data_IF_418034679287
#
_entry.id   IF_418034679287
#
_cell.length_a   1.000
_cell.length_b   1.000
_cell.length_c   1.000
_cell.angle_alpha   90.00
_cell.angle_beta   90.00
_cell.angle_gamma   90.00
#
_symmetry.space_group_name_H-M   'P 1'
#
loop_
_entity.id
_entity.type
_entity.pdbx_description
1 polymer ?
#
# COMPACT_ATOMS: atom_id res chain seq x y z
N UNK A 1 23.01 28.04 81.03
CA UNK A 1 22.80 26.53 81.06
C UNK A 1 20.67 26.54 80.56
N UNK A 2 20.29 26.54 79.13
CA UNK A 2 18.77 26.51 79.06
C UNK A 2 18.63 27.99 78.25
N UNK A 3 19.37 28.10 77.29
CA UNK A 3 18.55 28.59 75.93
C UNK A 3 17.22 27.80 75.23
N UNK A 4 16.23 27.78 75.50
CA UNK A 4 15.04 27.22 74.46
C UNK A 4 13.81 26.98 75.86
N UNK A 5 12.69 28.11 74.94
CA UNK A 5 11.78 27.07 74.30
C UNK A 5 10.69 27.78 73.42
N UNK A 6 11.45 29.30 72.98
CA UNK A 6 10.37 29.61 72.14
C UNK A 6 10.85 30.06 70.20
N UNK A 7 10.96 28.67 70.13
CA UNK A 7 11.15 28.37 68.97
C UNK A 7 9.77 29.12 68.25
N UNK A 8 9.78 30.20 67.59
CA UNK A 8 9.20 30.67 66.80
C UNK A 8 8.71 30.20 65.40
N UNK A 9 7.49 29.74 65.38
CA UNK A 9 6.70 29.07 64.21
C UNK A 9 7.23 29.33 62.94
N UNK A 10 8.40 28.78 62.35
CA UNK A 10 8.77 29.82 61.16
C UNK A 10 8.14 28.50 60.01
N UNK A 11 7.02 29.72 59.49
CA UNK A 11 6.15 29.31 58.49
C UNK A 11 6.67 28.23 57.75
N UNK A 12 6.21 26.59 57.67
CA UNK A 12 6.70 25.67 56.59
C UNK A 12 5.59 26.54 55.35
N UNK A 13 5.68 27.66 55.13
CA UNK A 13 5.89 28.38 53.28
C UNK A 13 6.61 27.87 52.88
N UNK A 14 6.86 26.47 52.75
CA UNK A 14 7.59 25.50 51.43
C UNK A 14 6.44 26.13 50.13
N UNK A 15 6.49 27.23 49.62
CA UNK A 15 6.08 27.74 48.45
C UNK A 15 6.37 26.35 47.38
N UNK A 16 5.85 25.35 47.65
CA UNK A 16 5.66 24.46 46.18
C UNK A 16 5.18 25.56 45.48
N UNK A 17 5.88 26.58 44.41
CA UNK A 17 6.38 27.05 43.38
C UNK A 17 6.18 25.63 42.37
N UNK A 18 4.79 25.74 42.74
CA UNK A 18 4.13 24.87 41.33
C UNK A 18 4.74 25.28 40.09
N UNK A 19 5.98 24.52 39.15
CA UNK A 19 6.45 24.74 38.12
C UNK A 19 5.24 25.28 37.61
N UNK A 20 5.24 25.68 36.52
CA UNK A 20 3.97 26.72 35.39
C UNK A 20 3.96 25.55 34.85
N UNK A 21 2.70 24.77 34.96
CA UNK A 21 2.53 23.78 33.96
C UNK A 21 2.52 23.99 32.80
N UNK A 22 3.59 23.28 31.78
CA UNK A 22 3.43 23.72 30.45
C UNK A 22 2.60 22.64 29.82
N UNK A 23 1.42 23.08 30.24
CA UNK A 23 0.23 22.66 29.61
C UNK A 23 0.15 22.94 27.91
N UNK A 24 0.90 23.55 27.62
CA UNK A 24 0.85 23.80 25.93
C UNK A 24 1.76 23.08 25.52
N UNK A 25 2.91 22.61 26.30
CA UNK A 25 3.95 21.58 25.60
C UNK A 25 3.35 20.18 25.77
N UNK A 26 2.62 19.67 27.30
CA UNK A 26 2.21 18.43 27.00
C UNK A 26 1.04 17.68 25.83
N UNK A 27 0.15 19.36 26.16
CA UNK A 27 -1.07 19.23 24.86
C UNK A 27 -0.22 19.07 23.45
N UNK A 28 0.47 19.67 22.68
CA UNK A 28 1.05 19.69 21.56
C UNK A 28 1.46 18.30 21.34
N UNK A 29 2.25 17.96 22.55
CA UNK A 29 3.14 16.67 22.14
C UNK A 29 1.62 15.21 22.37
N UNK A 30 0.87 14.73 23.34
CA UNK A 30 -0.40 14.62 23.23
C UNK A 30 -0.82 14.70 21.43
N UNK A 31 -1.08 15.54 20.71
CA UNK A 31 -1.80 15.67 19.73
C UNK A 31 -1.16 15.33 18.50
N UNK A 32 0.47 15.23 18.83
CA UNK A 32 1.39 14.62 17.72
C UNK A 32 1.57 13.36 17.77
N UNK A 33 1.26 12.60 18.62
CA UNK A 33 1.42 11.29 18.83
C UNK A 33 -0.36 10.74 18.41
N UNK A 34 -1.33 11.42 18.89
CA UNK A 34 -2.65 11.53 18.10
C UNK A 34 -3.06 10.73 16.73
N UNK A 35 -2.06 11.79 15.96
CA UNK A 35 -2.13 12.37 14.54
C UNK A 35 -0.91 11.16 13.81
N UNK A 36 -0.30 10.51 14.69
CA UNK A 36 0.92 9.62 14.38
C UNK A 36 0.12 8.42 14.32
N UNK A 37 -0.34 7.94 15.52
CA UNK A 37 -1.32 6.28 15.25
C UNK A 37 -2.42 6.93 14.64
N UNK A 38 -2.96 7.49 14.25
CA UNK A 38 -4.04 8.04 13.26
C UNK A 38 -3.38 7.32 11.83
N UNK A 39 -2.35 8.25 11.50
CA UNK A 39 -1.45 8.06 10.12
C UNK A 39 -0.68 6.16 10.23
N UNK A 40 -0.48 5.65 11.32
CA UNK A 40 -0.10 4.22 11.20
C UNK A 40 -1.48 3.67 11.16
N UNK A 41 -2.52 3.93 11.56
CA UNK A 41 -3.92 2.60 11.74
C UNK A 41 -4.37 3.07 10.37
N UNK A 42 -4.32 4.46 9.38
CA UNK A 42 -5.05 4.31 8.04
C UNK A 42 -3.63 3.88 7.75
N UNK A 43 -2.47 3.93 7.16
CA UNK A 43 -1.04 2.72 6.98
C UNK A 43 -1.79 1.54 6.50
N UNK A 44 -2.19 1.06 8.08
CA UNK A 44 -2.51 -0.43 7.69
C UNK A 44 -3.99 -0.61 6.80
N UNK A 45 -4.89 0.21 7.08
CA UNK A 45 -6.19 -0.45 6.34
C UNK A 45 -5.59 -0.06 5.25
N UNK A 46 -5.30 0.72 4.54
CA UNK A 46 -4.43 1.00 3.14
C UNK A 46 -4.22 -0.39 2.58
N UNK A 47 -3.55 -1.24 3.44
CA UNK A 47 -3.24 -3.10 2.70
C UNK A 47 -4.31 -3.75 2.88
N UNK A 48 -5.93 -3.30 3.24
CA UNK A 48 -6.90 -4.26 3.65
C UNK A 48 -7.69 -4.34 2.36
N UNK A 49 -7.90 -4.69 1.48
CA UNK A 49 -8.72 -4.90 0.11
C UNK A 49 -10.03 -4.46 0.87
N UNK A 50 -10.71 -3.56 -0.48
CA UNK A 50 -11.64 -2.49 -0.49
C UNK A 50 -11.61 -1.05 0.66
N UNK A 51 -10.75 -1.81 1.84
CA UNK A 51 -10.62 -0.70 3.12
C UNK A 51 -9.99 -0.03 2.69
N UNK A 52 -8.52 -0.04 1.65
CA UNK A 52 -7.75 0.75 1.19
C UNK A 52 -7.98 2.18 0.46
N UNK A 53 -9.74 2.04 0.30
CA UNK A 53 -10.42 3.33 -0.33
C UNK A 53 -11.06 4.22 0.53
N UNK A 54 -10.73 3.97 1.97
CA UNK A 54 -10.50 4.88 3.24
C UNK A 54 -9.77 5.33 3.35
N UNK A 55 -9.27 4.92 3.72
CA UNK A 55 -7.67 6.08 3.95
C UNK A 55 -7.18 6.89 2.84
N UNK A 56 -7.49 6.08 1.66
CA UNK A 56 -7.11 7.41 0.42
C UNK A 56 -8.49 8.05 0.09
N UNK A 57 -9.40 8.27 1.19
CA UNK A 57 -10.44 9.54 0.23
C UNK A 57 -10.08 10.29 2.03
N UNK A 58 -10.08 9.86 2.89
CA UNK A 58 -10.11 10.45 3.89
C UNK A 58 -9.00 10.79 4.77
N UNK A 59 -7.73 10.64 4.48
CA UNK A 59 -7.06 11.01 5.17
C UNK A 59 -5.69 11.58 3.58
N UNK A 60 -6.28 12.44 3.12
CA UNK A 60 -5.64 13.06 2.18
C UNK A 60 -5.03 14.42 2.51
N UNK A 61 -4.78 14.49 4.04
CA UNK A 61 -3.44 15.61 4.44
C UNK A 61 -2.10 14.74 5.05
N UNK A 62 -2.56 13.26 5.24
CA UNK A 62 -1.55 12.88 5.75
C UNK A 62 -0.56 11.91 4.41
N UNK A 63 0.66 12.46 4.65
CA UNK A 63 1.31 12.09 3.62
C UNK A 63 1.72 10.05 3.39
N UNK A 64 2.16 9.95 4.82
CA UNK A 64 2.46 8.18 4.93
C UNK A 64 0.94 7.61 4.35
N UNK A 65 0.00 7.98 5.07
CA UNK A 65 -1.14 7.15 4.98
C UNK A 65 -1.70 7.02 3.70
N UNK A 66 -1.08 8.23 2.55
CA UNK A 66 -1.30 8.40 1.00
C UNK A 66 -0.34 7.71 0.67
N UNK A 67 0.69 7.34 1.50
CA UNK A 67 2.00 6.53 -0.08
C UNK A 67 1.55 5.09 0.21
N UNK A 68 0.81 4.65 0.99
CA UNK A 68 0.19 3.03 1.83
C UNK A 68 -1.17 3.02 0.85
N UNK A 69 -2.29 3.75 1.32
CA UNK A 69 -3.09 4.29 0.31
C UNK A 69 -2.57 3.57 -1.00
N UNK A 70 -2.07 4.41 -1.74
CA UNK A 70 -1.80 3.96 -3.23
C UNK A 70 -1.20 2.77 -3.35
N UNK A 71 -0.50 2.67 -2.88
CA UNK A 71 0.23 1.05 -2.75
C UNK A 71 -0.76 0.07 -2.51
N UNK A 72 -1.40 -0.28 -1.51
CA UNK A 72 -2.88 -1.14 -1.11
C UNK A 72 -3.53 -0.97 -2.10
N UNK A 73 -4.26 0.19 -3.02
CA UNK A 73 -4.91 0.37 -4.42
C UNK A 73 -4.17 -0.65 -5.66
N UNK A 74 -2.93 -0.22 -5.44
CA UNK A 74 -2.48 -1.43 -6.49
C UNK A 74 -1.91 -2.71 -6.79
N UNK A 75 -2.22 -3.20 -5.02
CA UNK A 75 -2.41 -4.38 -4.64
C UNK A 75 -4.12 -4.84 -4.85
N UNK A 76 -4.85 -4.40 -4.44
CA UNK A 76 -6.33 -4.46 -4.32
C UNK A 76 -6.63 -4.35 -6.19
N UNK A 77 -6.17 -3.82 -7.04
CA UNK A 77 -6.56 -3.91 -8.31
C UNK A 77 -5.65 -4.95 -8.80
N UNK A 78 -4.34 -5.64 -8.46
CA UNK A 78 -4.20 -6.48 -8.98
C UNK A 78 -4.71 -7.72 -7.98
N UNK A 79 -5.59 -7.68 -7.15
CA UNK A 79 -6.49 -8.83 -6.62
C UNK A 79 -7.69 -9.05 -7.24
N UNK A 80 -8.19 -8.18 -7.83
CA UNK A 80 -9.37 -7.92 -9.24
C UNK A 80 -8.91 -8.71 -10.01
N UNK A 81 -7.70 -8.44 -10.90
CA UNK A 81 -6.82 -9.29 -12.23
C UNK A 81 -7.00 -10.35 -11.58
N UNK A 82 -6.52 -10.96 -10.72
CA UNK A 82 -5.91 -12.11 -10.86
C UNK A 82 -7.03 -12.98 -10.52
N UNK A 83 -8.11 -12.70 -9.61
CA UNK A 83 -9.33 -13.07 -9.42
C UNK A 83 -10.78 -13.35 -10.55
N UNK A 84 -10.21 -12.35 -11.95
CA UNK A 84 -11.07 -12.18 -13.04
C UNK A 84 -10.50 -13.62 -13.51
N UNK A 85 -9.04 -14.19 -13.48
CA UNK A 85 -7.86 -15.10 -14.14
C UNK A 85 -8.27 -16.55 -13.58
N UNK A 86 -8.86 -16.23 -12.25
CA UNK A 86 -9.71 -17.23 -11.05
C UNK A 86 -10.70 -17.48 -11.70
N UNK A 87 -11.51 -16.89 -12.27
CA UNK A 87 -13.12 -17.23 -12.20
C UNK A 87 -13.27 -18.41 -13.00
N UNK A 88 -13.64 -19.62 -13.15
CA UNK A 88 -14.32 -21.13 -13.69
C UNK A 88 -14.71 -20.14 -15.27
N UNK A 89 -14.32 -20.85 -16.42
CA UNK A 89 -15.25 -20.43 -17.51
C UNK A 89 -14.36 -19.15 -17.93
N UNK A 90 -14.36 -18.36 -17.31
CA UNK A 90 -13.57 -16.70 -18.10
C UNK A 90 -12.13 -17.39 -18.78
N UNK A 91 -11.47 -18.22 -17.77
CA UNK A 91 -10.26 -18.24 -18.09
C UNK A 91 -9.96 -19.33 -18.76
N UNK A 92 -11.23 -20.16 -19.04
CA UNK A 92 -11.17 -21.00 -19.66
C UNK A 92 -11.03 -20.76 -20.82
N UNK A 93 -12.30 -19.68 -21.27
CA UNK A 93 -12.14 -19.28 -22.65
C UNK A 93 -10.89 -18.38 -23.04
N UNK A 94 -10.39 -17.76 -22.22
CA UNK A 94 -9.11 -17.05 -23.10
C UNK A 94 -8.53 -18.17 -23.43
N UNK A 95 -8.04 -19.34 -22.46
CA UNK A 95 -7.05 -20.42 -22.95
C UNK A 95 -7.25 -20.92 -23.74
N UNK A 96 -8.83 -21.41 -24.43
CA UNK A 96 -9.29 -21.55 -25.28
C UNK A 96 -9.32 -20.74 -26.95
N UNK A 97 -9.28 -19.81 -26.56
CA UNK A 97 -9.40 -18.94 -27.86
C UNK A 97 -7.74 -18.42 -28.41
N UNK A 98 -7.29 -18.62 -27.27
CA UNK A 98 -5.34 -18.55 -27.26
C UNK A 98 -5.23 -19.58 -28.23
N UNK A 99 -5.27 -20.78 -27.51
CA UNK A 99 -5.05 -22.13 -28.53
C UNK A 99 -5.51 -22.43 -29.88
N UNK A 100 -6.96 -22.05 -30.02
CA UNK A 100 -7.22 -21.97 -31.41
C UNK A 100 -6.63 -21.00 -32.67
N UNK A 101 -6.13 -20.06 -31.87
CA UNK A 101 -5.12 -19.18 -32.60
C UNK A 101 -4.24 -19.38 -32.79
N UNK A 102 -3.28 -20.24 -31.73
CA UNK A 102 -2.01 -20.23 -31.84
C UNK A 102 -2.19 -21.67 -33.47
N UNK A 103 -3.19 -22.74 -33.27
CA UNK A 103 -3.48 -23.77 -33.75
C UNK A 103 -3.45 -23.40 -35.34
N UNK A 104 -4.12 -21.97 -35.69
CA UNK A 104 -4.33 -21.39 -36.90
C UNK A 104 -3.27 -20.98 -37.13
N UNK A 105 -2.49 -20.54 -36.92
CA UNK A 105 -1.35 -19.69 -36.91
C UNK A 105 -0.22 -20.72 -37.41
N UNK A 106 0.26 -21.76 -36.43
CA UNK A 106 0.83 -23.01 -36.95
C UNK A 106 0.37 -23.81 -37.84
N UNK A 107 -0.63 -23.76 -38.43
CA UNK A 107 -1.56 -24.22 -40.00
C UNK A 107 -1.17 -23.69 -40.80
N UNK A 108 -1.06 -22.18 -40.90
CA UNK A 108 -0.72 -21.12 -41.66
C UNK A 108 0.81 -21.40 -42.15
N UNK A 109 1.79 -21.25 -40.77
CA UNK A 109 3.25 -21.20 -41.41
C UNK A 109 3.30 -22.85 -41.68
N UNK A 110 2.88 -23.92 -41.26
CA UNK A 110 2.58 -25.25 -42.66
C UNK A 110 2.41 -25.18 -43.70
N UNK A 111 1.53 -24.54 -44.22
CA UNK A 111 0.94 -23.92 -45.34
C UNK A 111 2.08 -23.14 -46.12
N UNK A 112 2.58 -22.48 -45.59
CA UNK A 112 3.73 -21.40 -46.18
C UNK A 112 4.91 -22.05 -46.42
N UNK A 113 5.56 -22.88 -45.28
CA UNK A 113 6.81 -23.73 -45.46
C UNK A 113 6.35 -24.51 -46.74
N UNK A 114 5.39 -25.14 -46.97
CA UNK A 114 5.17 -26.30 -48.34
C UNK A 114 5.32 -25.54 -49.13
N UNK A 115 4.83 -24.34 -49.17
CA UNK A 115 5.11 -23.43 -50.29
C UNK A 115 6.77 -22.76 -50.90
N UNK A 116 7.48 -23.36 -49.78
CA UNK A 116 8.91 -22.34 -49.90
C UNK A 116 8.70 -20.95 -49.58
N UNK A 117 7.78 -20.22 -48.80
CA UNK A 117 7.42 -18.87 -48.70
C UNK A 117 7.88 -18.80 -46.89
N UNK A 118 8.87 -17.85 -46.51
CA UNK A 118 8.99 -17.42 -45.38
C UNK A 118 8.00 -16.55 -45.34
N UNK A 119 7.23 -17.10 -44.44
CA UNK A 119 5.72 -16.07 -44.11
C UNK A 119 6.35 -15.82 -42.82
N UNK A 120 6.27 -14.19 -42.71
CA UNK A 120 6.39 -13.88 -41.16
C UNK A 120 5.29 -13.64 -40.51
N UNK A 121 5.41 -14.47 -39.70
CA UNK A 121 3.58 -14.09 -38.44
C UNK A 121 4.03 -12.62 -38.06
N UNK A 122 2.75 -11.78 -38.16
CA UNK A 122 2.98 -10.65 -37.13
C UNK A 122 3.19 -10.92 -35.93
N UNK A 123 4.23 -10.15 -35.04
CA UNK A 123 3.62 -10.50 -33.47
C UNK A 123 5.26 -11.90 -33.50
N UNK A 124 4.83 -12.92 -34.04
CA UNK A 124 5.74 -14.18 -33.75
C UNK A 124 6.84 -14.25 -34.15
N UNK A 125 7.12 -13.24 -35.14
CA UNK A 125 8.51 -13.20 -35.98
C UNK A 125 9.46 -12.31 -35.40
N UNK A 126 8.88 -11.02 -34.62
CA UNK A 126 9.33 -10.17 -34.42
C UNK A 126 10.54 -10.65 -32.63
N UNK A 127 9.78 -11.54 -32.03
CA UNK A 127 9.95 -12.31 -30.88
C UNK A 127 11.01 -13.35 -31.43
N UNK A 128 10.23 -13.99 -32.32
CA UNK A 128 11.35 -15.30 -32.78
C UNK A 128 12.95 -14.56 -33.14
N UNK A 129 12.84 -13.45 -33.71
CA UNK A 129 14.30 -12.69 -34.32
C UNK A 129 15.07 -12.17 -32.97
N UNK A 130 14.47 -11.89 -31.72
CA UNK A 130 15.36 -11.82 -30.48
C UNK A 130 15.66 -13.01 -30.04
N UNK A 131 15.18 -14.44 -30.05
CA UNK A 131 15.57 -14.90 -28.97
C UNK A 131 16.84 -15.66 -30.32
N UNK A 132 18.33 -15.37 -29.75
CA UNK A 132 19.49 -16.36 -29.69
C UNK A 132 19.15 -17.81 -29.02
N UNK A 133 19.18 -18.88 -30.19
CA UNK A 133 18.95 -20.06 -29.92
C UNK A 133 19.86 -20.92 -30.89
#
# INVERSE_FOLDING_TARGET
MADSFFLKDDEVSTQAKIPPLDEGEDEKAKEADLLKDQGMIASILAYIPFLCLIPLLQMRENQEARFHSKQGLLLFLLEIMAGLFLIPGLSSTIWKTVLIVALGAAAAGIVFGIQGKSYRLPFLSDIADKMKI
#
